data_IF_211144536064
#
_entry.id   IF_211144536064
#
_cell.length_a   1.000
_cell.length_b   1.000
_cell.length_c   1.000
_cell.angle_alpha   90.00
_cell.angle_beta   90.00
_cell.angle_gamma   90.00
#
_symmetry.space_group_name_H-M   'P 1'
#
loop_
_entity.id
_entity.type
_entity.pdbx_description
1 polymer ?
#
# COMPACT_ATOMS: atom_id res chain seq x y z
N UNK A 1 27.22 -16.26 11.96
CA UNK A 1 26.44 -17.36 11.48
C UNK A 1 25.24 -17.13 11.76
N UNK A 2 24.44 -17.91 12.50
CA UNK A 2 22.65 -17.79 12.40
C UNK A 2 22.04 -16.46 12.49
N UNK A 3 22.65 -15.54 12.61
CA UNK A 3 22.42 -14.11 12.84
C UNK A 3 22.21 -13.75 11.28
N UNK A 4 23.42 -13.80 10.62
CA UNK A 4 23.69 -13.34 9.40
C UNK A 4 23.04 -14.13 8.32
N UNK A 5 22.79 -15.24 8.09
CA UNK A 5 21.71 -16.69 7.67
C UNK A 5 20.13 -16.21 7.37
N UNK A 6 20.11 -15.15 8.48
CA UNK A 6 18.90 -15.22 8.72
C UNK A 6 18.33 -13.35 7.86
N UNK A 7 19.65 -12.41 7.99
CA UNK A 7 19.33 -11.38 7.52
C UNK A 7 19.51 -11.28 5.99
N UNK A 8 20.30 -12.75 4.90
CA UNK A 8 20.63 -12.56 4.02
C UNK A 8 18.94 -13.32 3.26
N UNK A 9 18.48 -14.27 3.79
CA UNK A 9 17.14 -14.62 3.39
C UNK A 9 16.23 -13.51 3.23
N UNK A 10 15.94 -12.40 4.78
CA UNK A 10 14.82 -11.16 4.24
C UNK A 10 15.63 -10.63 3.11
N UNK A 11 16.83 -10.47 3.15
CA UNK A 11 17.57 -9.28 2.41
C UNK A 11 16.79 -9.73 0.88
N UNK A 12 17.03 -10.83 0.16
CA UNK A 12 16.68 -11.84 -0.54
C UNK A 12 15.28 -11.82 -0.49
N UNK A 13 14.44 -11.92 0.08
CA UNK A 13 12.75 -11.85 0.06
C UNK A 13 12.35 -10.60 -0.54
N UNK A 14 12.79 -9.60 0.27
CA UNK A 14 12.56 -8.00 -0.11
C UNK A 14 12.81 -7.68 -1.29
N UNK A 15 14.00 -8.37 -2.06
CA UNK A 15 14.48 -7.82 -3.21
C UNK A 15 13.59 -8.60 -4.19
N UNK A 16 13.27 -9.40 -4.16
CA UNK A 16 12.12 -10.15 -4.93
C UNK A 16 10.78 -9.62 -4.80
N UNK A 17 10.36 -9.35 -3.59
CA UNK A 17 8.87 -8.91 -3.86
C UNK A 17 9.10 -7.69 -4.23
N UNK A 18 10.05 -6.76 -4.08
CA UNK A 18 10.55 -5.16 -4.86
C UNK A 18 10.31 -5.71 -6.06
N UNK A 19 10.96 -6.34 -6.39
CA UNK A 19 11.10 -6.48 -8.08
C UNK A 19 10.34 -6.61 -8.79
N UNK A 20 8.85 -7.56 -8.13
CA UNK A 20 8.02 -8.48 -8.68
C UNK A 20 7.08 -6.97 -8.67
N UNK A 21 6.87 -6.32 -8.04
CA UNK A 21 6.11 -5.38 -7.45
C UNK A 21 5.96 -4.42 -8.32
N UNK A 22 7.30 -3.95 -8.43
CA UNK A 22 7.66 -2.72 -9.81
C UNK A 22 7.02 -3.48 -10.59
N UNK A 23 7.73 -5.00 -11.24
CA UNK A 23 7.55 -5.35 -12.34
C UNK A 23 6.07 -5.34 -12.78
N UNK A 24 5.10 -6.08 -12.24
CA UNK A 24 3.54 -5.88 -12.37
C UNK A 24 3.06 -4.79 -12.42
N UNK A 25 3.38 -3.92 -11.41
CA UNK A 25 2.47 -3.04 -11.40
C UNK A 25 2.62 -1.94 -12.69
N UNK A 26 4.05 -1.46 -13.01
CA UNK A 26 4.68 -1.41 -14.56
C UNK A 26 4.38 -1.94 -15.46
N UNK A 27 4.08 -3.21 -15.77
CA UNK A 27 3.45 -3.92 -17.03
C UNK A 27 1.96 -3.85 -16.81
N UNK A 28 1.27 -3.35 -15.63
CA UNK A 28 -0.54 -3.51 -15.96
C UNK A 28 -0.49 -1.60 -16.28
N UNK A 29 0.10 -0.51 -15.56
CA UNK A 29 0.05 0.61 -16.45
C UNK A 29 0.35 0.82 -17.88
N UNK A 30 1.65 0.19 -18.09
CA UNK A 30 1.93 0.52 -19.37
C UNK A 30 0.61 -0.71 -20.63
N UNK A 31 -0.02 -1.22 -20.08
CA UNK A 31 -0.53 -2.38 -20.63
C UNK A 31 -1.60 -1.23 -21.47
N UNK A 32 -2.37 -0.49 -21.01
CA UNK A 32 -3.03 0.81 -20.90
C UNK A 32 -2.73 1.34 -22.37
N UNK A 33 -1.79 1.95 -22.05
CA UNK A 33 -1.42 2.89 -23.45
C UNK A 33 -1.22 1.73 -24.59
N UNK A 34 -0.33 0.30 -24.70
CA UNK A 34 -0.21 -0.09 -25.57
C UNK A 34 -1.29 -0.71 -26.32
N UNK A 35 -2.35 -1.14 -24.77
CA UNK A 35 -3.71 -1.20 -26.15
C UNK A 35 -4.61 -0.16 -26.84
N UNK A 36 -4.05 0.93 -26.57
CA UNK A 36 -4.40 2.44 -27.22
C UNK A 36 -5.88 3.02 -26.46
N UNK A 37 -5.96 2.43 -25.32
CA UNK A 37 -6.87 3.19 -24.27
C UNK A 37 -6.15 4.66 -23.51
N UNK A 38 -6.63 5.31 -23.32
CA UNK A 38 -6.99 6.50 -22.02
C UNK A 38 -7.06 5.99 -21.34
N UNK A 39 -6.45 6.80 -19.92
CA UNK A 39 -6.46 6.33 -18.38
C UNK A 39 -8.04 7.09 -17.86
N UNK A 40 -8.68 6.46 -17.17
CA UNK A 40 -9.55 7.11 -16.31
C UNK A 40 -11.12 6.92 -17.22
N UNK A 41 -11.20 5.62 -18.65
CA UNK A 41 -12.07 5.29 -19.02
C UNK A 41 -12.34 4.37 -19.50
N UNK A 42 -13.26 3.42 -19.15
CA UNK A 42 -13.91 2.04 -19.47
C UNK A 42 -12.78 1.01 -19.03
N UNK A 43 -12.29 0.35 -20.05
CA UNK A 43 -11.93 -0.64 -19.35
C UNK A 43 -10.05 -0.50 -18.63
N UNK A 44 -9.67 0.63 -18.72
CA UNK A 44 -8.67 0.83 -18.40
C UNK A 44 -8.81 1.33 -16.50
N UNK A 45 -9.97 1.94 -16.22
CA UNK A 45 -10.27 1.64 -15.02
C UNK A 45 -9.92 0.45 -14.32
N UNK A 46 -10.92 -0.79 -14.91
CA UNK A 46 -10.73 -2.32 -14.41
C UNK A 46 -9.49 -2.62 -14.36
N UNK A 47 -8.54 -2.53 -15.42
CA UNK A 47 -7.08 -2.87 -15.59
C UNK A 47 -6.40 -2.08 -14.02
N UNK A 48 -6.66 -0.42 -13.66
CA UNK A 48 -5.83 0.06 -13.18
C UNK A 48 -6.52 -0.56 -11.14
N UNK A 49 -7.79 -0.85 -11.07
CA UNK A 49 -8.09 -1.31 -10.10
C UNK A 49 -7.47 -3.02 -9.89
N UNK A 50 -7.61 -3.80 -11.14
CA UNK A 50 -6.74 -5.06 -11.07
C UNK A 50 -5.07 -4.84 -10.60
N UNK A 51 -4.45 -3.46 -11.19
CA UNK A 51 -3.02 -3.44 -10.81
C UNK A 51 -2.83 -2.95 -9.07
N UNK A 52 -4.06 -2.61 -8.19
CA UNK A 52 -4.02 -1.97 -6.80
C UNK A 52 -3.67 -3.92 -6.65
N UNK A 53 -3.67 -4.59 -6.63
CA UNK A 53 -3.36 -6.30 -5.94
C UNK A 53 -2.19 -6.35 -6.34
N UNK A 54 -1.33 -5.62 -7.27
CA UNK A 54 0.05 -6.12 -7.29
C UNK A 54 1.11 -6.53 -6.09
N UNK A 55 0.74 -5.35 -5.28
CA UNK A 55 1.77 -5.67 -4.12
C UNK A 55 1.36 -7.15 -3.56
N UNK A 56 0.02 -7.49 -3.29
CA UNK A 56 -0.64 -8.78 -2.79
C UNK A 56 0.04 -9.59 -3.58
N UNK A 57 -0.30 -9.42 -4.85
CA UNK A 57 0.07 -10.97 -5.49
C UNK A 57 1.37 -11.01 -5.67
N UNK A 58 2.67 -9.93 -5.65
CA UNK A 58 3.63 -9.94 -5.46
C UNK A 58 4.06 -11.00 -4.07
N UNK A 59 3.69 -10.59 -2.88
CA UNK A 59 4.12 -11.13 -1.51
C UNK A 59 3.66 -12.55 -1.70
N UNK A 60 2.15 -12.87 -2.29
CA UNK A 60 2.08 -14.63 -2.86
C UNK A 60 3.29 -14.86 -3.66
N UNK A 61 4.11 -14.76 -4.37
CA UNK A 61 4.45 -15.00 -5.75
C UNK A 61 6.16 -15.17 -4.87
N UNK A 62 6.03 -14.34 -3.88
CA UNK A 62 7.83 -14.29 -3.29
C UNK A 62 7.54 -15.35 -2.39
N UNK A 63 6.81 -15.47 -1.33
CA UNK A 63 6.49 -16.58 -0.66
C UNK A 63 6.86 -17.86 -1.17
N UNK A 64 6.05 -17.98 -2.10
CA UNK A 64 6.32 -19.52 -2.81
C UNK A 64 7.16 -19.41 -3.72
N UNK A 65 8.47 -18.79 -4.53
CA UNK A 65 9.54 -18.54 -4.66
C UNK A 65 10.50 -18.92 -4.06
N UNK A 66 10.68 -18.06 -2.66
CA UNK A 66 11.40 -18.14 -1.65
C UNK A 66 11.06 -19.27 -0.64
N UNK A 67 9.77 -20.28 -1.06
CA UNK A 67 9.61 -21.49 -0.27
C UNK A 67 9.55 -20.85 1.29
N UNK A 68 9.07 -20.10 1.65
CA UNK A 68 8.78 -19.40 3.15
C UNK A 68 7.52 -20.16 3.93
N UNK A 69 6.46 -20.22 3.02
CA UNK A 69 5.37 -20.55 3.54
C UNK A 69 4.58 -19.80 4.52
N UNK A 70 3.07 -20.08 4.91
CA UNK A 70 1.95 -18.98 5.33
C UNK A 70 2.44 -18.56 6.79
N UNK A 71 3.68 -18.73 7.43
CA UNK A 71 3.84 -18.83 8.53
C UNK A 71 3.99 -16.85 8.90
N UNK A 72 3.92 -16.38 9.85
CA UNK A 72 3.69 -14.89 10.11
C UNK A 72 3.55 -14.32 9.39
N UNK A 73 2.63 -14.04 8.45
CA UNK A 73 1.75 -13.35 7.67
C UNK A 73 0.98 -11.87 8.15
N UNK A 74 1.04 -12.27 9.21
CA UNK A 74 0.40 -10.65 10.06
C UNK A 74 -0.80 -10.11 9.72
N UNK A 75 -1.40 -11.14 8.92
CA UNK A 75 -2.78 -10.75 8.36
C UNK A 75 -4.27 -11.09 9.90
N UNK A 76 -3.61 -11.52 11.18
CA UNK A 76 -4.80 -11.92 11.97
C UNK A 76 -4.87 -10.64 12.77
N UNK A 77 -5.94 -10.04 13.02
CA UNK A 77 -6.15 -9.11 13.81
C UNK A 77 -5.95 -9.21 15.22
N UNK A 78 -5.15 -8.07 16.16
CA UNK A 78 -5.68 -8.30 17.18
C UNK A 78 -6.53 -7.43 18.06
N UNK A 79 -7.82 -7.53 17.77
CA UNK A 79 -8.97 -6.17 18.25
C UNK A 79 -8.98 -6.51 19.91
N UNK A 80 -9.17 -7.39 20.28
CA UNK A 80 -9.34 -7.72 22.26
C UNK A 80 -8.42 -6.74 22.66
N UNK A 81 -6.64 -6.86 22.08
CA UNK A 81 -5.87 -6.11 23.17
C UNK A 81 -5.26 -4.50 22.53
N UNK A 82 -5.75 -4.46 20.88
CA UNK A 82 -5.32 -3.46 20.64
C UNK A 82 -6.11 -2.42 19.94
N UNK A 83 -7.75 -2.45 20.30
CA UNK A 83 -8.51 -1.29 19.74
C UNK A 83 -8.66 0.21 19.34
N UNK A 84 -7.89 0.30 20.62
CA UNK A 84 -7.90 1.71 20.63
C UNK A 84 -6.48 2.40 19.77
N UNK A 85 -5.20 1.12 19.50
CA UNK A 85 -4.43 1.38 18.87
C UNK A 85 -5.39 1.74 17.14
N UNK A 86 -6.20 0.71 16.92
CA UNK A 86 -6.73 0.34 15.36
C UNK A 86 -7.59 1.55 15.18
N UNK A 87 -8.54 2.11 16.38
CA UNK A 87 -9.02 3.64 16.16
C UNK A 87 -8.14 4.82 16.03
N UNK A 88 -7.08 4.69 16.71
CA UNK A 88 -6.18 5.94 16.68
C UNK A 88 -5.45 6.25 14.84
N UNK A 89 -4.86 4.78 14.65
CA UNK A 89 -4.37 4.56 13.50
C UNK A 89 -5.26 5.37 12.54
N UNK A 90 -6.55 4.69 12.25
CA UNK A 90 -7.93 4.78 11.49
C UNK A 90 -8.11 6.29 11.24
N UNK A 91 -7.94 6.81 12.55
CA UNK A 91 -9.15 8.22 12.94
C UNK A 91 -7.67 9.21 12.73
N UNK A 92 -6.75 8.92 13.31
CA UNK A 92 -5.88 9.85 13.30
C UNK A 92 -5.62 10.67 12.25
N UNK A 93 -5.49 10.17 10.80
CA UNK A 93 -4.89 10.97 10.32
C UNK A 93 -6.26 12.01 9.44
N UNK A 94 -7.68 11.40 9.89
CA UNK A 94 -8.74 11.94 9.68
C UNK A 94 -8.86 13.30 10.92
N UNK A 95 -8.06 13.36 12.02
CA UNK A 95 -8.24 14.19 13.30
C UNK A 95 -7.14 15.33 12.40
N UNK A 96 -5.83 15.10 11.92
CA UNK A 96 -4.66 15.52 11.40
C UNK A 96 -5.09 16.40 10.14
N UNK A 97 -6.04 15.74 9.42
CA UNK A 97 -6.62 16.63 8.42
C UNK A 97 -7.59 18.15 8.81
N UNK A 98 -8.94 17.60 10.01
CA UNK A 98 -9.20 18.70 10.66
C UNK A 98 -8.35 19.69 11.48
N UNK A 99 -7.57 18.94 11.98
CA UNK A 99 -6.27 20.07 12.93
C UNK A 99 -5.56 20.99 11.46
N UNK A 100 -5.16 20.05 10.67
CA UNK A 100 -4.53 21.03 9.67
C UNK A 100 -5.37 22.12 8.64
N UNK A 101 -6.50 22.10 8.26
CA UNK A 101 -7.30 23.15 8.30
C UNK A 101 -7.55 23.95 9.40
N UNK A 102 -7.92 23.75 10.55
CA UNK A 102 -8.53 24.96 11.61
C UNK A 102 -7.25 25.67 11.28
N UNK A 103 -5.97 25.02 11.41
CA UNK A 103 -4.47 25.71 11.58
C UNK A 103 -4.39 26.38 10.01
N UNK A 104 -4.64 25.78 8.74
CA UNK A 104 -4.41 26.82 8.37
C UNK A 104 -5.51 28.26 7.88
N UNK A 105 -6.90 28.10 8.40
CA UNK A 105 -7.42 29.26 8.74
C UNK A 105 -7.49 30.22 9.78
N UNK A 106 -6.28 29.67 10.53
CA UNK A 106 -5.94 30.48 11.78
C UNK A 106 -4.50 31.64 11.17
N UNK A 107 -3.88 30.74 10.39
CA UNK A 107 -2.58 31.29 9.76
C UNK A 107 -3.56 32.51 8.95
N UNK A 108 -4.67 32.01 8.05
CA UNK A 108 -5.57 32.75 6.63
C UNK A 108 -6.59 32.90 7.37
N UNK A 109 -6.94 33.97 8.19
CA UNK A 109 -8.67 33.78 8.60
C UNK A 109 -9.21 34.81 7.31
N UNK A 110 -8.62 35.43 6.00
CA UNK A 110 -9.78 35.91 5.38
C UNK A 110 -9.38 35.24 4.80
N UNK A 111 -9.03 33.99 4.35
CA UNK A 111 -9.70 32.95 3.35
C UNK A 111 -11.05 31.55 3.79
N UNK A 112 -11.17 31.86 5.06
CA UNK A 112 -12.35 31.14 5.62
C UNK A 112 -13.70 31.89 5.62
N UNK A 113 -14.26 31.62 4.47
CA UNK A 113 -15.91 31.32 3.59
C UNK A 113 -17.03 30.86 4.93
N UNK A 114 -17.10 31.42 5.51
CA UNK A 114 -18.09 30.94 6.69
C UNK A 114 -20.06 30.75 5.91
N UNK A 115 -19.94 31.44 4.85
CA UNK A 115 -21.29 31.08 4.21
C UNK A 115 -21.49 29.42 3.11
#
# INVERSE_FOLDING_TARGET
MKQEEGKDRTRKRLIVFVVLSIALGWTAFLLIPFLGMAYGQGMSIAILAGAMFTPAISSLLTRLITKEGFQKMYLRPHFKRHIKGYVLVFFGPTVLIFLSGAFYFLVFPGTFDSE
#
